data_IF_871004994932
#
_entry.id   IF_871004994932
#
_cell.length_a   1.000
_cell.length_b   1.000
_cell.length_c   1.000
_cell.angle_alpha   90.00
_cell.angle_beta   90.00
_cell.angle_gamma   90.00
#
_symmetry.space_group_name_H-M   'P 1'
#
loop_
_entity.id
_entity.type
_entity.pdbx_description
1 polymer ?
#
# COMPACT_ATOMS: atom_id res chain seq x y z
N UNK A 1 -6.02 19.53 25.80
CA UNK A 1 -4.74 19.77 25.62
C UNK A 1 -4.66 17.81 25.10
N UNK A 2 -4.91 16.96 25.31
CA UNK A 2 -4.61 15.96 24.73
C UNK A 2 -5.30 15.30 23.24
N UNK A 3 -6.06 16.50 22.92
CA UNK A 3 -6.91 15.69 21.10
C UNK A 3 -5.68 16.73 20.61
N UNK A 4 -4.85 18.14 21.01
CA UNK A 4 -4.28 18.90 20.30
C UNK A 4 -3.18 17.60 19.70
N UNK A 5 -2.61 17.03 21.64
CA UNK A 5 -1.43 16.45 20.91
C UNK A 5 -1.48 15.42 20.00
N UNK A 6 -2.66 14.66 20.21
CA UNK A 6 -2.87 13.37 19.40
C UNK A 6 -3.05 13.88 18.13
N UNK A 7 -3.76 15.25 16.98
CA UNK A 7 -3.81 15.41 15.82
C UNK A 7 -1.63 16.39 15.45
N UNK A 8 -1.15 16.72 16.73
CA UNK A 8 -0.05 16.86 16.01
C UNK A 8 1.21 15.83 15.67
N UNK A 9 0.92 14.71 16.54
CA UNK A 9 1.76 13.36 16.35
C UNK A 9 1.31 12.94 15.46
N UNK A 10 -0.03 12.41 15.01
CA UNK A 10 -0.62 12.29 13.55
C UNK A 10 -0.15 13.13 12.58
N UNK A 11 0.13 14.13 12.20
CA UNK A 11 0.33 15.20 11.28
C UNK A 11 2.05 14.74 11.34
N UNK A 12 2.39 15.05 12.12
CA UNK A 12 4.28 14.42 12.32
C UNK A 12 4.52 13.06 11.69
N UNK A 13 3.81 12.26 11.78
CA UNK A 13 4.06 10.65 11.64
C UNK A 13 3.50 10.31 10.21
N UNK A 14 2.34 10.97 9.98
CA UNK A 14 2.20 11.36 8.29
C UNK A 14 2.97 12.29 7.44
N UNK A 15 3.57 13.15 8.15
CA UNK A 15 4.97 13.76 7.10
C UNK A 15 6.21 13.04 6.85
N UNK A 16 6.66 12.13 8.24
CA UNK A 16 7.87 11.20 8.04
C UNK A 16 7.64 9.95 7.29
N UNK A 17 6.20 9.25 7.35
CA UNK A 17 5.90 8.85 6.25
C UNK A 17 5.61 9.08 4.78
N UNK A 18 5.33 10.36 4.68
CA UNK A 18 5.32 11.07 3.38
C UNK A 18 6.92 10.92 2.80
N UNK A 19 8.04 11.33 3.56
CA UNK A 19 9.08 11.67 3.22
C UNK A 19 9.90 10.55 3.15
N UNK A 20 9.23 9.31 3.84
CA UNK A 20 10.04 8.25 4.13
C UNK A 20 10.01 7.40 2.01
N UNK A 21 8.49 7.78 1.81
CA UNK A 21 7.73 7.22 0.15
C UNK A 21 8.59 8.35 -0.80
N UNK A 22 8.84 9.55 -0.32
CA UNK A 22 9.55 10.44 -1.20
C UNK A 22 10.68 10.19 -1.59
N UNK A 23 11.75 9.65 -0.71
CA UNK A 23 12.72 9.39 -0.50
C UNK A 23 13.45 7.92 -1.56
N UNK A 24 12.04 7.22 -1.38
CA UNK A 24 12.40 5.81 -1.98
C UNK A 24 12.04 6.02 -3.69
N UNK A 25 11.38 6.81 -3.77
CA UNK A 25 10.73 7.14 -5.16
C UNK A 25 11.91 7.80 -5.65
N UNK A 26 12.52 8.71 -5.07
CA UNK A 26 13.92 9.48 -5.77
C UNK A 26 14.92 8.43 -6.08
N UNK A 27 15.19 7.85 -4.88
CA UNK A 27 16.19 7.06 -5.36
C UNK A 27 16.02 5.77 -6.56
N UNK A 28 15.04 5.15 -6.39
CA UNK A 28 14.53 4.48 -7.92
C UNK A 28 14.24 5.22 -9.02
N UNK A 29 13.45 6.62 -9.26
CA UNK A 29 13.48 7.05 -10.54
C UNK A 29 14.50 7.99 -10.91
N UNK A 30 15.36 8.51 -9.97
CA UNK A 30 16.25 9.21 -10.19
C UNK A 30 15.79 10.87 -10.55
N UNK A 31 14.61 11.15 -10.40
CA UNK A 31 13.80 12.63 -10.97
C UNK A 31 13.57 13.34 -9.60
N UNK A 32 13.76 14.66 -10.00
CA UNK A 32 13.62 15.31 -8.92
C UNK A 32 12.11 15.52 -8.34
N UNK A 33 11.01 15.25 -9.40
CA UNK A 33 9.25 15.84 -9.31
C UNK A 33 9.35 14.22 -8.04
N UNK A 34 9.84 14.03 -6.90
CA UNK A 34 9.49 13.26 -6.18
C UNK A 34 8.37 12.73 -5.16
N UNK A 35 7.79 14.49 -5.17
CA UNK A 35 6.20 15.41 -4.57
C UNK A 35 5.62 15.13 -5.17
N UNK A 36 5.65 15.33 -6.90
CA UNK A 36 4.18 15.08 -7.76
C UNK A 36 4.01 13.10 -7.81
N UNK A 37 5.76 12.25 -7.84
CA UNK A 37 5.07 11.01 -7.72
C UNK A 37 4.63 10.76 -6.85
N UNK A 38 4.68 11.04 -5.54
CA UNK A 38 4.37 10.36 -4.46
C UNK A 38 3.15 10.58 -4.61
N UNK A 39 2.12 11.67 -4.78
CA UNK A 39 1.07 12.08 -4.32
C UNK A 39 0.26 11.20 -5.26
N UNK A 40 0.26 10.85 -6.78
CA UNK A 40 0.26 10.38 -7.97
C UNK A 40 0.02 8.58 -7.65
N UNK A 41 1.23 8.07 -6.82
CA UNK A 41 1.38 6.80 -6.24
C UNK A 41 -0.12 6.54 -5.54
N UNK A 42 -0.33 7.23 -4.22
CA UNK A 42 -0.89 7.44 -3.03
C UNK A 42 -2.39 7.28 -3.72
N UNK A 43 -2.75 8.75 -4.79
CA UNK A 43 -4.11 8.24 -5.11
C UNK A 43 -4.68 7.08 -6.04
N UNK A 44 -3.20 6.34 -6.51
CA UNK A 44 -3.26 5.27 -7.03
C UNK A 44 -3.77 4.02 -6.54
N UNK A 45 -3.38 4.00 -5.11
CA UNK A 45 -3.22 3.02 -3.98
C UNK A 45 -4.84 3.11 -3.64
N UNK A 46 -5.36 4.84 -3.49
CA UNK A 46 -6.31 5.05 -2.61
C UNK A 46 -7.76 3.83 -3.33
N UNK A 47 -7.61 3.46 -4.42
CA UNK A 47 -8.47 2.96 -5.59
C UNK A 47 -8.33 1.51 -5.15
N UNK A 48 -7.06 1.07 -5.09
CA UNK A 48 -6.85 -0.26 -4.48
C UNK A 48 -7.55 -0.80 -3.50
N UNK A 49 -8.77 -1.77 -4.03
CA UNK A 49 -9.46 -2.27 -2.85
C UNK A 49 -9.38 -4.08 -3.23
N UNK A 50 -8.74 -4.24 -1.35
CA UNK A 50 -8.45 -5.76 -0.83
C UNK A 50 -10.04 -6.24 -0.78
N UNK A 51 -10.20 -7.82 -1.37
CA UNK A 51 -11.50 -8.34 -1.56
C UNK A 51 -10.78 -10.01 -1.42
N UNK A 52 -11.94 -10.29 -0.15
CA UNK A 52 -11.68 -12.11 -0.44
C UNK A 52 -12.38 -12.78 -0.33
N UNK A 53 -12.45 -13.62 -1.24
CA UNK A 53 -13.03 -14.42 -2.07
C UNK A 53 -12.71 -15.89 -1.65
N UNK A 54 -14.13 -16.36 -1.22
CA UNK A 54 -14.01 -17.95 -1.15
C UNK A 54 -14.58 -18.48 -2.44
N UNK A 55 -12.96 -19.87 -2.42
CA UNK A 55 -13.45 -21.06 -3.76
C UNK A 55 -13.58 -22.00 -2.75
N UNK A 56 -14.64 -22.61 -2.71
CA UNK A 56 -14.95 -23.76 -1.49
C UNK A 56 -14.42 -23.64 -0.94
N UNK A 57 -13.35 -24.71 -0.27
CA UNK A 57 -12.63 -24.53 1.09
C UNK A 57 -11.07 -23.73 0.89
N UNK A 58 -11.01 -22.86 -0.13
CA UNK A 58 -9.91 -22.16 0.18
C UNK A 58 -10.68 -20.66 0.17
N UNK A 59 -9.92 -19.40 0.61
CA UNK A 59 -9.99 -18.16 0.68
C UNK A 59 -9.09 -17.62 0.03
N UNK A 60 -9.01 -16.41 -0.99
CA UNK A 60 -7.78 -16.00 -1.61
C UNK A 60 -8.17 -14.73 -1.28
N UNK A 61 -7.05 -13.93 -0.83
CA UNK A 61 -7.14 -12.54 -0.75
C UNK A 61 -6.61 -11.53 -2.37
N UNK A 62 -7.14 -11.03 -2.53
CA UNK A 62 -7.15 -10.18 -4.18
C UNK A 62 -7.29 -9.06 -3.83
N UNK A 63 -6.58 -8.47 -5.43
CA UNK A 63 -6.28 -6.58 -4.90
C UNK A 63 -7.14 -6.42 -6.18
N UNK A 64 -8.33 -5.53 -6.45
CA UNK A 64 -8.88 -5.35 -7.10
C UNK A 64 -8.32 -3.24 -7.60
N UNK A 65 -8.77 -2.91 -8.95
CA UNK A 65 -8.43 -1.93 -9.55
C UNK A 65 -6.73 -2.01 -9.49
N UNK A 66 -5.81 -2.24 -9.60
CA UNK A 66 -4.20 -2.87 -9.58
C UNK A 66 -3.56 -2.57 -11.02
N UNK A 67 -3.44 -1.45 -11.51
CA UNK A 67 -2.78 -1.10 -12.50
C UNK A 67 -1.46 -1.19 -12.99
N UNK A 68 -0.33 -1.43 -13.53
CA UNK A 68 0.88 -1.99 -14.35
C UNK A 68 1.18 -0.94 -13.58
N UNK A 69 1.12 0.35 -14.24
CA UNK A 69 1.71 1.24 -13.76
C UNK A 69 2.12 1.59 -11.70
N UNK A 70 1.10 0.75 -10.85
CA UNK A 70 1.24 0.73 -9.49
C UNK A 70 2.38 -0.35 -9.56
N UNK A 71 1.84 -1.43 -10.15
CA UNK A 71 3.18 -2.79 -10.11
C UNK A 71 4.40 -2.76 -10.32
N UNK A 72 4.95 -1.65 -11.24
CA UNK A 72 6.17 -1.47 -11.57
C UNK A 72 6.69 -0.30 -10.72
N UNK A 73 6.24 0.81 -10.38
CA UNK A 73 6.39 1.86 -9.11
C UNK A 73 6.28 0.79 -8.23
N UNK A 74 5.84 -0.09 -7.44
CA UNK A 74 5.74 -0.88 -6.26
C UNK A 74 7.12 -1.46 -6.55
N UNK A 75 7.75 -2.25 -7.63
CA UNK A 75 8.66 -3.12 -8.33
C UNK A 75 10.04 -2.17 -7.68
N UNK A 76 9.75 -0.74 -8.58
CA UNK A 76 11.02 -0.12 -8.49
C UNK A 76 11.75 0.02 -6.81
N UNK A 77 10.33 0.54 -6.25
CA UNK A 77 11.01 1.02 -4.86
C UNK A 77 10.64 -0.17 -3.32
N UNK A 78 11.23 -1.15 -4.27
CA UNK A 78 11.51 -2.64 -3.63
C UNK A 78 10.29 -3.02 -1.90
N UNK A 79 9.07 -2.77 -2.67
CA UNK A 79 7.80 -3.06 -2.25
C UNK A 79 7.01 -3.83 -3.13
N UNK A 80 7.20 -4.91 -3.86
CA UNK A 80 6.43 -5.93 -4.52
C UNK A 80 5.70 -6.69 -4.06
N UNK A 81 5.63 -6.80 -2.70
CA UNK A 81 4.71 -7.58 -1.74
C UNK A 81 3.69 -7.19 -1.37
N UNK A 82 3.62 -5.68 -0.95
CA UNK A 82 2.70 -4.94 -0.63
C UNK A 82 1.17 -5.48 -1.16
N UNK A 83 1.20 -6.05 -2.43
CA UNK A 83 -0.23 -6.34 -3.50
C UNK A 83 -0.29 -7.86 -3.37
N UNK A 84 0.54 -8.82 -2.63
CA UNK A 84 0.71 -10.25 -2.69
C UNK A 84 -0.56 -10.83 -2.77
N UNK A 85 -1.12 -11.28 -3.49
CA UNK A 85 -2.45 -12.43 -3.60
C UNK A 85 -1.77 -13.65 -2.01
N UNK A 86 -2.73 -13.55 -1.47
CA UNK A 86 -2.71 -15.09 -0.64
C UNK A 86 -3.43 -16.14 -0.62
N UNK A 87 -3.47 -17.33 -0.67
CA UNK A 87 -4.98 -18.53 -0.87
C UNK A 87 -4.37 -18.81 0.96
N UNK A 88 -5.64 -19.20 1.56
CA UNK A 88 -5.57 -19.50 2.90
C UNK A 88 -6.57 -20.97 2.88
N UNK A 89 -6.79 -21.60 3.23
CA UNK A 89 -7.65 -22.84 3.86
C UNK A 89 -8.70 -21.94 4.66
N UNK A 90 -10.03 -22.21 4.10
CA UNK A 90 -10.90 -22.26 4.82
C UNK A 90 -10.89 -23.47 6.01
N UNK A 91 -10.90 -22.79 7.54
CA UNK A 91 -10.54 -23.90 8.41
C UNK A 91 -12.01 -24.75 8.63
N UNK A 92 -11.95 -25.76 8.08
CA UNK A 92 -12.61 -26.80 8.34
C UNK A 92 -11.51 -28.04 9.31
N UNK A 93 -11.27 -27.49 10.25
CA UNK A 93 -10.90 -28.17 11.27
C UNK A 93 -11.18 -27.73 12.96
N UNK A 94 -12.72 -27.52 13.47
CA UNK A 94 -12.63 -28.51 14.58
C UNK A 94 -14.16 -28.55 14.48
N UNK A 95 -14.69 -30.11 14.55
CA UNK A 95 -15.24 -30.65 14.94
C UNK A 95 -14.90 -31.22 16.44
#
# INVERSE_FOLDING_TARGET
EHRVRAYLFVCMLAYRLLSVLQWKLKEASGKEDSWESADMLLQALARVERVEVTFGNEIKTLYLNVTKAITDTLKEIGMSDLLKEETRLADCLKM
#
